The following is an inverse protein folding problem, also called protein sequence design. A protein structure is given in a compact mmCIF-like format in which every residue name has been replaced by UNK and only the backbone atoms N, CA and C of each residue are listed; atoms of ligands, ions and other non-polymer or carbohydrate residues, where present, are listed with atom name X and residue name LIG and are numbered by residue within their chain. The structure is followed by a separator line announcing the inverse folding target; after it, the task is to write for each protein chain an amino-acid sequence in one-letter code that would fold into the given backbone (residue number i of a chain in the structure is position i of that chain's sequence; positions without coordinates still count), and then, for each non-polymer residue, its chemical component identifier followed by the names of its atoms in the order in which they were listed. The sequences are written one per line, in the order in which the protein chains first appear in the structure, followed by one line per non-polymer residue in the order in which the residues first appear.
data_IF_890595758559
#
_entry.id   IF_890595758559
#
_cell.length_a   1.000
_cell.length_b   1.000
_cell.length_c   1.000
_cell.angle_alpha   90.00
_cell.angle_beta   90.00
_cell.angle_gamma   90.00
#
_symmetry.space_group_name_H-M   'P 1'
#
loop_
_entity.id
_entity.type
_entity.pdbx_description
1 polymer ?
#
# COMPACT_ATOMS: atom_id res chain seq x y z
N UNK A 1 37.33 81.94 -58.76
CA UNK A 1 36.10 81.78 -57.93
C UNK A 1 35.27 80.05 -58.73
N UNK A 2 35.25 79.85 -59.72
CA UNK A 2 34.67 78.62 -60.36
C UNK A 2 35.27 76.83 -59.68
N UNK A 3 36.60 77.04 -59.24
CA UNK A 3 37.51 75.82 -58.45
C UNK A 3 36.66 75.52 -57.23
N UNK A 4 36.87 76.52 -56.47
CA UNK A 4 36.05 76.40 -54.82
C UNK A 4 35.02 75.99 -54.79
N UNK A 5 34.40 76.54 -55.70
CA UNK A 5 32.45 76.08 -55.97
C UNK A 5 32.32 74.73 -56.35
N UNK A 6 33.39 74.24 -57.32
CA UNK A 6 33.75 72.81 -57.63
C UNK A 6 33.79 71.83 -56.69
N UNK A 7 34.98 72.35 -55.64
CA UNK A 7 35.57 71.52 -55.01
C UNK A 7 34.74 71.39 -54.03
N UNK A 8 33.30 72.41 -53.76
CA UNK A 8 32.18 72.37 -52.55
C UNK A 8 31.55 71.57 -53.04
N UNK A 9 30.90 71.58 -54.32
CA UNK A 9 30.07 70.85 -55.04
C UNK A 9 30.45 69.19 -54.88
N UNK A 10 32.15 68.99 -55.14
CA UNK A 10 32.06 67.81 -54.62
C UNK A 10 31.80 67.22 -53.41
N UNK A 11 32.67 67.81 -52.23
CA UNK A 11 32.37 67.84 -51.19
C UNK A 11 30.86 67.72 -50.53
N UNK A 12 29.63 68.09 -51.33
CA UNK A 12 28.25 68.39 -50.65
C UNK A 12 27.85 66.83 -51.23
N UNK A 13 28.23 66.31 -52.45
CA UNK A 13 27.78 64.76 -53.42
C UNK A 13 28.29 63.89 -51.88
N UNK A 14 29.97 64.04 -51.87
CA UNK A 14 30.89 62.92 -50.71
C UNK A 14 29.75 62.62 -49.49
N UNK A 15 29.61 64.01 -48.84
CA UNK A 15 28.77 63.82 -47.83
C UNK A 15 27.20 63.23 -47.88
N UNK A 16 26.59 63.91 -48.52
CA UNK A 16 25.26 63.61 -48.99
C UNK A 16 24.95 61.89 -49.18
N UNK A 17 26.65 61.03 -49.52
CA UNK A 17 26.25 59.50 -50.19
C UNK A 17 26.44 59.15 -48.49
N UNK A 18 27.36 59.63 -47.79
CA UNK A 18 27.67 59.02 -46.04
C UNK A 18 26.46 59.21 -45.33
N UNK A 19 25.66 60.24 -45.73
CA UNK A 19 24.28 60.07 -45.09
C UNK A 19 23.20 59.52 -45.05
N UNK A 20 23.41 59.04 -46.46
CA UNK A 20 22.25 58.23 -47.30
C UNK A 20 22.60 56.54 -46.49
N UNK A 21 23.87 56.45 -46.26
CA UNK A 21 24.84 55.16 -46.17
C UNK A 21 24.58 54.95 -44.40
N UNK A 22 24.09 56.18 -43.63
CA UNK A 22 23.94 56.14 -42.29
C UNK A 22 23.08 55.61 -42.11
N UNK A 23 21.98 56.71 -42.78
CA UNK A 23 20.36 56.41 -42.62
C UNK A 23 19.79 54.69 -42.95
N UNK A 24 20.76 54.30 -43.97
CA UNK A 24 20.45 53.25 -44.14
C UNK A 24 20.89 52.02 -43.24
N UNK A 25 22.44 52.00 -42.60
CA UNK A 25 22.26 51.41 -41.76
C UNK A 25 22.02 51.76 -40.34
N UNK A 26 21.33 53.06 -39.98
CA UNK A 26 20.47 53.00 -38.69
C UNK A 26 18.93 52.59 -39.14
N UNK A 27 18.68 52.72 -40.09
CA UNK A 27 17.29 51.36 -40.42
C UNK A 27 17.42 50.41 -40.12
N UNK A 28 18.53 49.76 -40.24
CA UNK A 28 18.92 47.94 -40.48
C UNK A 28 18.70 47.30 -38.55
N UNK A 29 19.61 48.75 -37.90
CA UNK A 29 20.04 48.80 -36.64
C UNK A 29 18.86 48.68 -35.89
N UNK A 30 17.97 49.46 -36.34
CA UNK A 30 16.52 50.07 -35.44
C UNK A 30 15.77 48.84 -35.83
N UNK A 31 15.74 47.91 -37.36
CA UNK A 31 14.85 46.46 -37.42
C UNK A 31 15.31 45.39 -36.73
N UNK A 32 16.83 45.65 -36.58
CA UNK A 32 17.05 44.58 -35.64
C UNK A 32 16.83 44.83 -34.13
N UNK A 33 17.34 46.02 -33.78
CA UNK A 33 16.38 46.58 -32.27
C UNK A 33 14.90 45.88 -31.98
N UNK A 34 14.43 46.33 -32.82
CA UNK A 34 12.63 45.80 -32.92
C UNK A 34 12.34 44.10 -32.87
N UNK A 35 13.47 43.14 -33.28
CA UNK A 35 13.56 41.95 -33.45
C UNK A 35 14.24 41.41 -31.68
N UNK A 36 14.87 41.96 -31.73
CA UNK A 36 15.92 41.63 -30.31
C UNK A 36 14.83 42.06 -29.08
N UNK A 37 14.32 43.29 -28.84
CA UNK A 37 13.27 43.51 -28.39
C UNK A 37 12.35 42.41 -27.91
N UNK A 38 11.79 41.88 -28.94
CA UNK A 38 10.70 40.77 -29.02
C UNK A 38 11.60 39.48 -28.44
N UNK A 39 12.61 39.04 -29.04
CA UNK A 39 12.92 37.88 -28.58
C UNK A 39 13.61 37.44 -27.09
N UNK A 40 14.11 39.11 -26.59
CA UNK A 40 14.43 39.15 -25.03
C UNK A 40 12.95 39.65 -24.33
N UNK A 41 11.91 39.95 -24.70
CA UNK A 41 10.25 39.87 -24.27
C UNK A 41 9.80 38.12 -24.21
N UNK A 42 10.02 37.44 -25.25
CA UNK A 42 9.66 35.97 -25.38
C UNK A 42 10.75 34.84 -24.31
N UNK A 43 11.89 35.28 -24.16
CA UNK A 43 13.29 34.57 -23.16
C UNK A 43 12.39 34.86 -22.01
N UNK A 44 12.34 36.24 -21.98
CA UNK A 44 11.64 36.43 -20.05
C UNK A 44 10.79 35.57 -19.71
N UNK A 45 9.64 35.88 -20.37
CA UNK A 45 8.46 34.92 -20.56
C UNK A 45 8.28 33.16 -20.16
N UNK A 46 9.23 33.01 -21.16
CA UNK A 46 9.75 31.30 -21.42
C UNK A 46 10.26 30.93 -19.54
N UNK A 47 11.12 31.87 -19.70
CA UNK A 47 12.01 31.95 -17.93
C UNK A 47 11.26 31.79 -16.80
N UNK A 48 10.23 32.90 -16.69
CA UNK A 48 9.03 32.85 -15.91
C UNK A 48 8.41 31.71 -15.96
N UNK A 49 7.75 30.99 -16.77
CA UNK A 49 7.01 30.12 -17.04
C UNK A 49 7.77 28.69 -16.57
N UNK A 50 9.21 28.47 -16.79
CA UNK A 50 9.72 27.66 -16.31
C UNK A 50 9.40 27.66 -15.16
N UNK A 51 10.16 28.58 -13.96
CA UNK A 51 10.16 28.79 -12.63
C UNK A 51 9.08 28.57 -12.30
N UNK A 52 8.01 29.12 -12.51
CA UNK A 52 6.85 28.80 -11.70
C UNK A 52 6.46 27.49 -11.84
N UNK A 53 7.22 26.79 -12.70
CA UNK A 53 7.02 25.25 -12.72
C UNK A 53 7.62 24.33 -11.76
N UNK A 54 8.98 25.35 -12.00
CA UNK A 54 10.24 24.09 -10.98
C UNK A 54 9.63 24.72 -9.71
N UNK A 55 9.21 25.32 -9.29
CA UNK A 55 9.19 26.12 -7.77
C UNK A 55 7.31 25.07 -7.36
N UNK A 56 6.70 24.77 -8.30
CA UNK A 56 5.37 23.61 -7.76
C UNK A 56 6.00 22.37 -8.08
N UNK A 57 6.84 22.06 -8.67
CA UNK A 57 7.54 20.54 -8.63
C UNK A 57 8.44 20.75 -7.10
N UNK A 58 8.91 21.83 -6.94
CA UNK A 58 9.81 21.55 -5.55
C UNK A 58 8.77 21.87 -4.40
N UNK A 59 7.58 22.63 -4.34
CA UNK A 59 6.89 22.22 -3.29
C UNK A 59 6.06 20.64 -3.23
N UNK A 60 5.80 20.32 -4.69
CA UNK A 60 5.43 18.71 -4.21
C UNK A 60 6.08 17.75 -4.02
N UNK A 61 7.61 17.82 -4.51
CA UNK A 61 8.43 17.22 -3.88
C UNK A 61 8.24 16.74 -2.14
N UNK A 62 8.60 18.63 -1.90
CA UNK A 62 9.12 18.88 -0.55
C UNK A 62 7.75 18.01 0.85
N UNK A 63 6.17 18.44 0.06
CA UNK A 63 4.55 17.42 0.72
C UNK A 63 4.76 16.44 0.47
N UNK A 64 5.33 15.08 -0.42
CA UNK A 64 5.75 14.00 -0.55
C UNK A 64 5.89 13.56 0.44
N UNK A 65 7.47 14.16 0.29
CA UNK A 65 8.47 13.88 1.55
C UNK A 65 7.74 14.12 3.06
N UNK A 66 7.45 14.60 2.79
CA UNK A 66 6.34 15.32 4.42
C UNK A 66 5.23 13.72 4.56
N UNK A 67 4.50 13.33 3.61
CA UNK A 67 3.76 12.76 3.58
C UNK A 67 4.70 11.23 4.47
N UNK A 68 5.27 10.99 3.50
CA UNK A 68 5.88 9.59 3.52
C UNK A 68 6.57 9.76 5.07
N UNK A 69 7.18 10.39 5.57
CA UNK A 69 7.44 10.83 7.06
C UNK A 69 6.56 10.68 7.96
N UNK A 70 5.07 11.09 7.84
CA UNK A 70 3.87 10.80 8.47
C UNK A 70 3.38 9.68 8.21
N UNK A 71 3.24 8.84 7.49
CA UNK A 71 3.29 7.60 7.33
C UNK A 71 3.95 6.72 7.84
N UNK A 72 5.51 6.54 7.47
CA UNK A 72 6.61 5.95 8.38
C UNK A 72 6.12 6.25 9.99
N UNK A 73 5.55 7.33 10.67
CA UNK A 73 5.83 7.23 11.89
C UNK A 73 3.81 6.38 12.08
N UNK A 74 2.92 6.53 11.78
CA UNK A 74 1.80 5.50 11.58
C UNK A 74 2.42 4.19 11.88
N UNK A 75 2.90 3.46 10.68
CA UNK A 75 3.27 2.52 10.38
C UNK A 75 3.61 1.54 11.65
N UNK A 76 4.92 2.73 12.13
CA UNK A 76 5.89 2.28 12.94
C UNK A 76 5.24 2.75 14.40
N UNK A 77 3.83 2.97 14.79
CA UNK A 77 3.01 2.71 16.12
C UNK A 77 1.65 1.59 15.44
N UNK A 78 1.21 1.83 14.25
CA UNK A 78 0.83 0.33 13.89
C UNK A 78 1.32 -0.94 14.65
N UNK A 79 2.56 -1.24 13.72
CA UNK A 79 3.07 -2.38 14.64
C UNK A 79 3.63 -2.41 15.90
N UNK A 80 3.86 -1.61 16.82
CA UNK A 80 4.23 -1.56 17.95
C UNK A 80 2.49 -1.91 18.84
N UNK A 81 1.38 -1.22 17.98
CA UNK A 81 0.02 -1.87 18.67
C UNK A 81 -0.22 -3.44 18.54
N UNK A 82 0.26 -3.77 17.31
CA UNK A 82 0.30 -4.70 16.89
C UNK A 82 1.03 -6.08 17.71
N UNK A 83 1.86 -5.86 18.13
CA UNK A 83 3.05 -6.73 18.93
C UNK A 83 2.45 -6.60 20.20
N UNK A 84 1.65 -5.00 21.11
CA UNK A 84 1.21 -5.56 22.17
C UNK A 84 -0.28 -6.21 22.08
N UNK A 85 -0.62 -6.34 20.99
CA UNK A 85 -2.23 -7.19 20.92
C UNK A 85 -1.58 -8.79 20.52
N UNK A 86 -0.56 -8.88 20.42
CA UNK A 86 -0.22 -10.52 20.50
C UNK A 86 0.68 -10.99 21.65
N UNK A 87 1.51 -9.85 22.73
CA UNK A 87 1.08 -9.86 23.80
C UNK A 87 0.19 -10.17 24.76
N UNK A 88 -0.64 -9.66 24.84
CA UNK A 88 -1.81 -9.63 25.01
C UNK A 88 -2.63 -11.15 25.20
N UNK A 89 -2.65 -11.81 23.89
CA UNK A 89 -3.44 -12.40 23.07
C UNK A 89 -2.33 -13.67 23.98
N UNK A 90 -1.00 -13.90 24.22
CA UNK A 90 -0.46 -14.85 24.75
C UNK A 90 -0.19 -14.87 26.57
N UNK A 91 -0.85 -13.71 26.86
CA UNK A 91 -0.68 -13.65 28.22
C UNK A 91 -2.15 -14.37 29.17
N UNK A 92 -3.31 -14.11 28.17
CA UNK A 92 -4.47 -14.67 27.88
C UNK A 92 -4.49 -16.02 28.18
N UNK A 93 -3.44 -16.81 27.21
CA UNK A 93 -3.87 -18.19 26.77
C UNK A 93 -3.16 -18.84 28.07
N UNK A 94 -1.80 -18.12 28.69
CA UNK A 94 -0.83 -18.90 29.97
C UNK A 94 -1.60 -18.85 30.63
N UNK A 95 -2.68 -17.49 31.12
CA UNK A 95 -3.22 -17.41 32.26
C UNK A 95 -4.36 -18.50 32.10
N UNK A 96 -5.00 -18.97 31.36
CA UNK A 96 -6.52 -19.98 30.68
C UNK A 96 -5.61 -21.53 31.42
N UNK A 97 -4.26 -21.34 30.58
CA UNK A 97 -3.35 -22.84 30.91
C UNK A 97 -2.99 -22.80 32.23
N UNK A 98 -2.47 -21.94 32.87
CA UNK A 98 -1.97 -21.65 34.22
C UNK A 98 -3.26 -22.44 35.24
N UNK A 99 -4.59 -21.88 35.16
CA UNK A 99 -6.03 -21.94 35.85
C UNK A 99 -5.86 -23.74 35.80
N UNK A 100 -6.18 -24.32 34.45
CA UNK A 100 -6.56 -25.23 33.82
C UNK A 100 -4.95 -26.51 34.91
N UNK A 101 -4.16 -26.25 34.66
CA UNK A 101 -2.72 -26.44 35.40
C UNK A 101 -3.02 -26.96 37.12
N UNK A 102 -3.35 -25.55 37.39
CA UNK A 102 -3.64 -25.76 39.31
C UNK A 102 -4.51 -26.58 39.34
N UNK A 103 -6.13 -26.48 38.84
CA UNK A 103 -7.09 -27.46 38.67
C UNK A 103 -7.14 -28.83 38.80
N UNK A 104 -5.72 -29.23 37.60
CA UNK A 104 -5.69 -30.49 37.69
C UNK A 104 -4.99 -31.29 38.71
N UNK A 105 -3.69 -30.31 39.17
CA UNK A 105 -2.78 -30.47 40.49
C UNK A 105 -3.97 -30.67 41.30
N UNK A 106 -4.76 -30.38 41.93
CA UNK A 106 -5.47 -30.08 42.87
C UNK A 106 -6.38 -31.39 42.61
N UNK A 107 -6.89 -32.26 41.53
CA UNK A 107 -7.81 -33.12 41.49
C UNK A 107 -6.77 -34.50 41.09
N UNK A 108 -5.74 -34.17 40.92
CA UNK A 108 -4.38 -35.58 41.07
C UNK A 108 -4.14 -35.34 42.88
N UNK A 109 -4.43 -34.59 43.41
CA UNK A 109 -3.92 -34.30 44.87
C UNK A 109 -4.75 -35.27 45.60
N UNK A 110 -6.11 -34.83 45.09
CA UNK A 110 -7.19 -35.91 45.60
C UNK A 110 -7.41 -36.94 45.48
N UNK A 111 -6.38 -37.76 44.33
CA UNK A 111 -7.24 -38.86 43.98
C UNK A 111 -5.56 -39.46 44.76
N UNK A 112 -4.47 -38.79 45.02
CA UNK A 112 -3.39 -39.58 45.55
C UNK A 112 -3.72 -39.71 47.05
N UNK A 113 -4.53 -38.67 47.52
CA UNK A 113 -4.83 -38.55 49.11
C UNK A 113 -5.89 -39.67 49.42
N UNK A 114 -6.71 -40.21 48.03
CA UNK A 114 -8.10 -41.29 48.52
C UNK A 114 -6.74 -42.65 48.53
N UNK A 115 -5.95 -42.55 47.41
CA UNK A 115 -5.11 -43.61 47.04
C UNK A 115 -4.56 -43.98 48.81
N UNK A 116 -3.91 -43.12 49.11
CA UNK A 116 -3.17 -43.03 50.72
C UNK A 116 -4.35 -43.82 51.98
N UNK A 117 -5.42 -43.45 51.53
CA UNK A 117 -6.55 -44.18 52.34
C UNK A 117 -7.06 -45.40 52.04
N UNK A 118 -6.63 -45.95 51.44
CA UNK A 118 -6.80 -47.47 50.84
C UNK A 118 -6.06 -48.40 51.00
N UNK A 119 -6.38 -48.98 52.19
CA UNK A 119 -5.77 -50.24 52.83
C UNK A 119 -4.88 -51.40 52.16
N UNK A 120 -3.65 -51.56 52.02
CA UNK A 120 -3.26 -52.75 51.44
C UNK A 120 -3.49 -53.97 52.05
N UNK A 121 -4.55 -54.31 50.45
CA UNK A 121 -5.46 -55.86 51.01
C UNK A 121 -4.34 -56.53 49.28
N UNK A 122 -4.26 -57.73 50.01
CA UNK A 122 -3.25 -58.56 49.18
C UNK A 122 -3.86 -59.15 47.62
N UNK A 123 -3.01 -59.39 46.99
CA UNK A 123 -2.92 -60.63 46.15
C UNK A 123 -3.25 -60.71 44.75
N UNK A 124 -2.51 -60.91 43.42
CA UNK A 124 -2.63 -60.75 41.89
C UNK A 124 -3.68 -61.86 41.49
N UNK A 125 -4.27 -61.79 40.48
CA UNK A 125 -4.60 -62.38 39.11
C UNK A 125 -6.17 -61.80 38.79
N UNK A 126 -6.51 -61.27 37.85
CA UNK A 126 -6.89 -61.61 36.84
C UNK A 126 -6.24 -60.60 35.36
N UNK A 127 -6.21 -61.90 34.51
CA UNK A 127 -5.62 -61.53 33.05
C UNK A 127 -7.34 -60.77 32.28
N UNK A 128 -7.26 -59.70 31.77
CA UNK A 128 -7.90 -58.99 30.55
C UNK A 128 -7.16 -58.02 29.90
N UNK A 129 -6.77 -58.99 28.82
CA UNK A 129 -6.18 -58.42 27.68
C UNK A 129 -7.19 -57.45 26.92
N UNK A 130 -7.14 -56.25 26.45
CA UNK A 130 -8.20 -55.78 24.99
C UNK A 130 -7.15 -56.20 24.24
N UNK A 131 -7.81 -57.11 23.20
CA UNK A 131 -7.39 -57.35 21.92
C UNK A 131 -7.70 -56.25 20.64
N UNK A 132 -6.69 -55.91 19.61
CA UNK A 132 -6.98 -54.68 18.86
C UNK A 132 -7.81 -56.15 17.93
N UNK A 133 -8.92 -55.11 17.96
CA UNK A 133 -10.14 -55.83 16.92
C UNK A 133 -10.28 -54.47 15.82
N UNK A 134 -9.56 -54.99 14.73
CA UNK A 134 -9.96 -54.31 13.20
C UNK A 134 -10.96 -54.98 13.07
N UNK A 135 -12.02 -54.48 12.69
CA UNK A 135 -13.19 -54.73 11.51
C UNK A 135 -14.19 -53.68 11.05
N UNK A 136 -14.31 -53.73 9.97
CA UNK A 136 -14.92 -53.37 9.14
C UNK A 136 -16.36 -52.96 8.77
N UNK A 137 -16.79 -52.17 8.18
CA UNK A 137 -18.01 -51.88 7.50
C UNK A 137 -19.44 -51.32 8.17
N UNK A 138 -19.95 -50.15 7.92
CA UNK A 138 -21.09 -49.40 7.23
C UNK A 138 -22.18 -49.73 7.97
N UNK A 139 -23.20 -48.87 8.12
CA UNK A 139 -24.81 -48.94 8.65
C UNK A 139 -25.58 -48.36 9.42
N UNK A 140 -25.13 -47.19 9.37
CA UNK A 140 -26.92 -46.65 9.82
C UNK A 140 -28.22 -47.09 10.95
N UNK A 141 -28.35 -46.31 11.75
CA UNK A 141 -29.96 -45.78 12.01
C UNK A 141 -30.49 -46.30 13.35
N UNK A 142 -30.57 -45.41 14.32
CA UNK A 142 -31.69 -44.82 15.35
C UNK A 142 -31.43 -45.57 16.18
N UNK A 143 -31.98 -44.61 17.28
CA UNK A 143 -33.31 -44.22 18.61
C UNK A 143 -32.59 -45.05 19.57
N UNK A 144 -32.45 -43.90 20.54
CA UNK A 144 -31.93 -44.06 22.11
C UNK A 144 -32.79 -43.78 22.69
N UNK A 145 -33.64 -44.39 23.42
CA UNK A 145 -34.81 -43.82 24.29
C UNK A 145 -34.16 -44.00 25.63
N UNK A 146 -34.45 -42.32 26.51
CA UNK A 146 -34.75 -41.94 27.79
C UNK A 146 -33.81 -42.37 28.87
N UNK A 147 -33.03 -41.74 29.82
CA UNK A 147 -33.53 -41.30 31.11
C UNK A 147 -33.52 -40.07 31.44
N UNK A 148 -34.76 -39.81 31.88
CA UNK A 148 -34.84 -38.00 32.34
C UNK A 148 -34.45 -37.91 33.25
N UNK A 149 -32.68 -36.71 33.75
CA UNK A 149 -32.88 -36.24 35.58
C UNK A 149 -32.79 -35.26 34.78
N UNK A 150 -33.55 -34.12 35.17
CA UNK A 150 -33.99 -32.68 35.50
C UNK A 150 -32.59 -32.04 36.18
N UNK A 151 -32.17 -31.03 35.76
CA UNK A 151 -31.30 -30.30 36.04
C UNK A 151 -31.28 -29.12 35.29
N UNK A 152 -31.54 -28.02 36.31
CA UNK A 152 -31.99 -26.65 35.71
C UNK A 152 -30.75 -26.07 34.66
N UNK A 153 -31.35 -25.43 34.00
CA UNK A 153 -30.91 -24.46 33.15
C UNK A 153 -30.18 -23.47 33.69
N UNK A 154 -28.72 -23.33 33.56
CA UNK A 154 -27.88 -22.04 33.84
C UNK A 154 -28.52 -21.54 31.86
N UNK A 155 -29.12 -20.72 32.14
CA UNK A 155 -29.01 -20.05 30.76
C UNK A 155 -27.63 -19.82 30.69
N UNK A 156 -27.06 -20.54 29.24
CA UNK A 156 -25.38 -20.51 29.65
C UNK A 156 -25.52 -19.34 28.44
N UNK A 157 -24.82 -18.11 28.99
CA UNK A 157 -24.38 -16.93 28.20
C UNK A 157 -24.30 -17.31 26.77
N UNK A 158 -24.86 -17.93 25.99
CA UNK A 158 -24.15 -17.92 24.95
C UNK A 158 -23.73 -17.23 23.72
N UNK A 159 -22.68 -16.61 23.78
CA UNK A 159 -22.03 -15.61 23.31
C UNK A 159 -22.78 -15.30 21.70
N UNK A 160 -23.48 -14.72 20.85
CA UNK A 160 -23.71 -14.11 19.50
C UNK A 160 -22.62 -14.72 18.48
N UNK A 161 -21.67 -14.59 18.95
CA UNK A 161 -20.43 -14.60 18.01
C UNK A 161 -19.43 -16.08 17.79
N UNK A 162 -20.10 -17.07 18.97
CA UNK A 162 -19.56 -18.38 19.13
C UNK A 162 -20.21 -18.74 18.02
N UNK A 163 -21.82 -19.15 17.84
CA UNK A 163 -22.67 -19.82 16.87
C UNK A 163 -22.45 -19.80 15.52
N UNK A 164 -21.78 -18.29 15.06
CA UNK A 164 -21.95 -17.82 14.00
C UNK A 164 -20.68 -18.56 13.38
N UNK A 165 -19.60 -19.04 14.25
CA UNK A 165 -18.22 -19.03 13.49
C UNK A 165 -18.76 -21.19 13.10
N UNK A 166 -19.41 -21.47 13.50
CA UNK A 166 -19.25 -23.20 13.56
C UNK A 166 -20.44 -23.71 12.31
N UNK A 167 -21.95 -22.46 12.02
CA UNK A 167 -22.98 -23.22 11.26
C UNK A 167 -22.79 -22.68 10.12
N UNK A 168 -21.69 -22.08 9.53
CA UNK A 168 -21.75 -21.62 8.06
C UNK A 168 -21.10 -20.10 7.83
N UNK A 169 -20.29 -19.76 7.36
CA UNK A 169 -19.74 -18.24 6.74
C UNK A 169 -20.01 -17.16 8.12
N UNK A 170 -18.87 -16.96 8.71
CA UNK A 170 -18.31 -15.27 9.38
C UNK A 170 -17.94 -15.02 7.79
N UNK A 171 -18.92 -14.02 7.15
CA UNK A 171 -18.91 -13.46 6.12
C UNK A 171 -17.98 -11.64 6.81
N UNK A 172 -17.13 -11.64 6.58
CA UNK A 172 -16.01 -10.45 6.63
C UNK A 172 -16.57 -9.72 5.85
N UNK A 173 -17.26 -8.35 5.91
CA UNK A 173 -17.23 -7.48 4.89
C UNK A 173 -16.09 -7.36 3.96
N UNK A 174 -16.71 -7.96 2.88
CA UNK A 174 -16.03 -7.86 1.49
C UNK A 174 -15.51 -6.02 1.44
N UNK A 175 -14.54 -5.62 1.80
CA UNK A 175 -14.40 -4.34 1.74
C UNK A 175 -14.10 -4.24 -0.02
N UNK A 176 -15.18 -3.81 -1.07
CA UNK A 176 -14.84 -4.19 -2.45
C UNK A 176 -14.78 -5.31 -2.60
N UNK A 177 -15.76 -5.17 -3.72
CA UNK A 177 -16.41 -6.08 -5.57
C UNK A 177 -15.61 -5.40 -6.21
N UNK A 178 -14.09 -6.15 -7.06
CA UNK A 178 -13.46 -5.36 -7.46
C UNK A 178 -14.95 -5.59 -8.99
N UNK A 179 -14.87 -4.19 -10.01
CA UNK A 179 -15.98 -4.29 -10.62
C UNK A 179 -15.48 -5.32 -12.05
N UNK A 180 -16.67 -5.94 -12.31
CA UNK A 180 -16.33 -7.07 -13.17
C UNK A 180 -15.86 -6.88 -14.01
N UNK A 181 -15.20 -7.81 -15.36
CA UNK A 181 -14.40 -7.87 -16.46
C UNK A 181 -15.37 -7.51 -17.36
N UNK A 182 -15.02 -5.67 -17.66
CA UNK A 182 -15.20 -5.85 -19.83
C UNK A 182 -13.50 -6.11 -19.44
N UNK A 183 -13.76 -7.24 -20.76
CA UNK A 183 -12.27 -6.98 -21.60
C UNK A 183 -11.29 -5.91 -21.82
N UNK A 184 -11.03 -5.31 -20.99
CA UNK A 184 -10.20 -4.36 -21.15
C UNK A 184 -8.98 -4.33 -22.30
N UNK A 185 -9.14 -4.01 -23.21
CA UNK A 185 -7.97 -4.62 -24.57
C UNK A 185 -6.89 -4.12 -24.22
N UNK A 186 -6.27 -4.39 -23.29
CA UNK A 186 -4.35 -4.76 -23.26
C UNK A 186 -3.67 -4.71 -24.35
N UNK A 187 -4.17 -5.19 -25.41
CA UNK A 187 -3.68 -6.20 -26.38
C UNK A 187 -3.75 -4.55 -27.89
N UNK A 188 -4.66 -3.78 -27.89
CA UNK A 188 -4.36 -2.71 -28.30
C UNK A 188 -2.98 -1.70 -27.42
N UNK A 189 -2.94 -1.63 -26.41
CA UNK A 189 -2.03 -0.96 -25.82
C UNK A 189 -0.58 -1.58 -25.74
N UNK A 190 -0.60 -2.46 -26.07
CA UNK A 190 0.96 -3.68 -25.87
C UNK A 190 1.22 -3.73 -27.32
N UNK A 191 0.21 -3.41 -27.95
CA UNK A 191 1.02 -3.32 -29.85
C UNK A 191 0.98 -1.54 -30.08
N UNK A 192 0.67 -0.81 -29.38
CA UNK A 192 0.97 0.77 -29.79
C UNK A 192 2.20 0.98 -29.31
N UNK A 193 2.58 -0.09 -27.82
CA UNK A 193 3.99 0.43 -27.28
C UNK A 193 5.04 -0.42 -28.21
N UNK A 194 5.01 -1.36 -28.73
CA UNK A 194 5.48 -2.31 -30.05
C UNK A 194 5.86 -1.62 -31.04
N UNK A 195 4.53 -1.06 -31.78
CA UNK A 195 5.12 -0.66 -32.68
C UNK A 195 5.74 0.84 -32.62
N UNK A 196 5.64 1.64 -31.17
CA UNK A 196 6.83 3.09 -30.91
C UNK A 196 8.06 2.41 -30.75
N UNK A 197 8.22 0.93 -30.21
CA UNK A 197 9.78 0.71 -30.15
C UNK A 197 10.53 -0.04 -31.66
N UNK A 198 9.99 -0.43 -32.42
CA UNK A 198 9.83 -0.04 -33.77
C UNK A 198 10.04 0.45 -34.69
N UNK A 199 9.74 2.07 -34.67
CA UNK A 199 10.21 3.40 -35.04
C UNK A 199 11.97 3.48 -34.03
N UNK A 200 12.59 3.21 -33.41
CA UNK A 200 13.55 3.48 -32.86
C UNK A 200 14.61 3.36 -33.64
N UNK A 201 15.67 3.86 -34.50
CA UNK A 201 16.90 2.86 -35.25
C UNK A 201 17.44 1.99 -34.03
N UNK A 202 17.98 0.91 -34.12
CA UNK A 202 18.80 0.07 -33.62
C UNK A 202 20.28 1.18 -34.00
N UNK A 203 20.52 1.90 -32.47
CA UNK A 203 22.03 2.22 -32.33
C UNK A 203 23.06 1.60 -32.25
N UNK A 204 24.15 1.66 -33.27
CA UNK A 204 25.02 0.83 -33.51
C UNK A 204 26.24 0.87 -32.45
#
# INVERSE_FOLDING_TARGET
MDTQLGIARAQIIDLKAEVDYERKARKKAESLNKKLAKQGAEERRGKEALETVCEKLAAEVTFKKSEIDRMKREFKEERKMLKMAEALREERVQMKLADAKVLFEEKVNELEEIKRRQPADDDPKVSMRPVLGEKSSNGVTAVCSSTAVRRKACAEAENPHIKRGIKGFVEFPRVVRAIGSKSMHWSSKLERQKAQLRILPSSK
#
